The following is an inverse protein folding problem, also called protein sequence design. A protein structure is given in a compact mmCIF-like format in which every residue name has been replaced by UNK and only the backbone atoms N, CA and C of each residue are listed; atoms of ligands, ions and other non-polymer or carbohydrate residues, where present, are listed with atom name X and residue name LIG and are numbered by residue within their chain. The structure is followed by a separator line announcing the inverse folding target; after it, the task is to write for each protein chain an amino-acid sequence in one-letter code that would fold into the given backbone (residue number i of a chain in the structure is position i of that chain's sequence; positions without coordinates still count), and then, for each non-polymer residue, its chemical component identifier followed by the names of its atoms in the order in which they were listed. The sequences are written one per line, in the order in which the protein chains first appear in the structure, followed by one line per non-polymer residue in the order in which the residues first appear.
data_IF_584179704346
#
_entry.id   IF_584179704346
#
_cell.length_a   1.000
_cell.length_b   1.000
_cell.length_c   1.000
_cell.angle_alpha   90.00
_cell.angle_beta   90.00
_cell.angle_gamma   90.00
#
_symmetry.space_group_name_H-M   'P 1'
#
loop_
_entity.id
_entity.type
_entity.pdbx_description
1 polymer ?
#
# COMPACT_ATOMS: atom_id res chain seq x y z
N UNK A 1 33.72 -49.94 35.67
CA UNK A 1 34.81 -48.21 36.16
C UNK A 1 34.46 -48.23 34.12
N UNK A 2 33.97 -47.07 33.49
CA UNK A 2 33.50 -46.50 32.77
C UNK A 2 33.24 -47.25 31.22
N UNK A 3 32.12 -46.94 31.27
CA UNK A 3 31.36 -45.47 29.90
C UNK A 3 32.05 -45.89 28.48
N UNK A 4 30.88 -46.25 28.08
CA UNK A 4 30.14 -44.95 26.45
C UNK A 4 29.04 -45.91 26.01
N UNK A 5 28.10 -45.54 26.32
CA UNK A 5 27.49 -44.55 25.57
C UNK A 5 26.60 -45.46 23.99
N UNK A 6 25.37 -45.46 24.22
CA UNK A 6 24.36 -45.78 23.22
C UNK A 6 24.52 -45.05 22.04
N UNK A 7 24.79 -44.91 20.93
CA UNK A 7 24.67 -44.50 19.68
C UNK A 7 22.96 -44.83 19.37
N UNK A 8 22.20 -44.02 19.64
CA UNK A 8 20.83 -43.10 18.62
C UNK A 8 21.26 -42.57 17.48
N UNK A 9 20.67 -43.08 16.54
CA UNK A 9 20.69 -42.45 15.24
C UNK A 9 19.14 -41.61 15.42
N UNK A 10 19.81 -39.69 15.51
CA UNK A 10 18.61 -39.57 15.52
C UNK A 10 18.68 -38.35 13.79
N UNK A 11 17.61 -39.31 13.10
CA UNK A 11 17.64 -38.76 11.60
C UNK A 11 17.54 -37.24 12.01
N UNK A 12 18.04 -36.01 12.64
CA UNK A 12 17.44 -35.13 12.07
C UNK A 12 17.03 -34.44 10.63
N UNK A 13 15.83 -34.55 10.23
CA UNK A 13 15.45 -34.14 9.20
C UNK A 13 15.61 -32.79 9.19
N UNK A 14 16.60 -32.21 8.50
CA UNK A 14 16.78 -30.48 8.25
C UNK A 14 15.60 -30.46 7.48
N UNK A 15 14.35 -29.43 8.11
CA UNK A 15 13.36 -29.05 7.14
C UNK A 15 14.28 -27.40 7.47
N UNK A 16 15.03 -27.23 6.39
CA UNK A 16 15.01 -25.63 5.63
C UNK A 16 13.70 -25.09 5.88
N UNK A 17 12.99 -24.70 6.43
CA UNK A 17 12.42 -23.64 6.33
C UNK A 17 12.91 -22.19 5.92
N UNK A 18 12.48 -21.40 5.49
CA UNK A 18 13.16 -20.36 5.29
C UNK A 18 13.84 -19.62 7.01
N UNK A 19 15.07 -19.20 6.91
CA UNK A 19 15.45 -18.51 7.67
C UNK A 19 15.13 -16.98 7.59
N UNK A 20 13.97 -16.64 8.75
CA UNK A 20 13.69 -15.87 8.40
C UNK A 20 15.01 -14.73 8.74
N UNK A 21 15.79 -14.01 7.92
CA UNK A 21 16.84 -13.10 7.99
C UNK A 21 16.42 -12.41 9.39
N UNK A 22 16.90 -11.58 10.34
CA UNK A 22 16.81 -10.65 11.51
C UNK A 22 16.59 -9.19 10.30
N UNK A 23 15.78 -9.09 10.26
CA UNK A 23 15.08 -7.80 9.98
C UNK A 23 16.19 -6.93 9.80
N UNK A 24 17.27 -6.31 8.23
CA UNK A 24 17.66 -5.51 8.08
C UNK A 24 17.58 -4.06 8.63
N UNK A 25 18.04 -2.96 8.94
CA UNK A 25 17.38 -1.72 9.49
C UNK A 25 16.84 -1.47 8.23
N UNK A 26 15.63 -0.71 8.07
CA UNK A 26 15.11 0.05 6.90
C UNK A 26 15.75 0.54 6.58
N UNK A 27 16.33 0.57 5.44
CA UNK A 27 17.09 2.04 4.28
C UNK A 27 16.46 2.48 3.47
N UNK A 28 16.15 3.65 3.48
CA UNK A 28 15.89 4.34 3.21
C UNK A 28 16.29 4.38 1.20
N UNK A 29 15.49 4.60 0.85
CA UNK A 29 15.41 4.90 -0.71
C UNK A 29 15.99 6.05 -0.78
N UNK A 30 17.62 6.68 -1.10
CA UNK A 30 18.34 7.63 -1.58
C UNK A 30 18.18 8.70 -2.76
N UNK A 31 17.72 9.41 -3.30
CA UNK A 31 17.29 10.62 -4.46
C UNK A 31 18.69 10.58 -4.21
N UNK A 32 19.26 10.48 -6.04
CA UNK A 32 20.52 11.04 -6.18
C UNK A 32 20.34 11.73 -7.82
N UNK A 33 21.49 12.60 -7.82
CA UNK A 33 21.47 13.52 -9.16
C UNK A 33 22.21 12.23 -10.57
N UNK A 34 21.54 12.09 -11.68
CA UNK A 34 22.48 11.42 -12.40
C UNK A 34 24.09 11.08 -12.36
N UNK A 35 24.68 12.08 -12.21
CA UNK A 35 26.31 11.83 -12.09
C UNK A 35 26.87 11.25 -10.58
N UNK A 36 26.13 11.21 -9.76
CA UNK A 36 25.99 10.06 -8.34
C UNK A 36 25.65 9.06 -7.99
N UNK A 37 24.95 8.58 -9.46
CA UNK A 37 24.34 6.99 -9.53
C UNK A 37 25.31 6.13 -9.10
N UNK A 38 25.03 5.32 -8.76
CA UNK A 38 26.04 3.87 -8.84
C UNK A 38 24.89 2.84 -8.68
N UNK A 39 26.03 1.63 -10.01
CA UNK A 39 24.96 0.52 -10.03
C UNK A 39 25.78 -0.94 -9.24
N UNK A 40 26.75 -0.47 -8.47
CA UNK A 40 27.49 -1.36 -8.10
C UNK A 40 26.85 -2.68 -7.49
N UNK A 41 25.99 -2.17 -7.15
CA UNK A 41 24.67 -3.40 -5.70
C UNK A 41 23.34 -3.06 -6.26
N UNK A 42 22.79 -4.00 -5.43
CA UNK A 42 21.16 -3.88 -6.19
C UNK A 42 20.45 -2.74 -5.64
N UNK A 43 20.77 -2.10 -4.38
CA UNK A 43 20.13 -1.39 -3.35
C UNK A 43 21.00 0.20 -4.18
N UNK A 44 21.78 0.34 -4.75
CA UNK A 44 22.21 1.69 -5.53
C UNK A 44 21.61 1.58 -6.66
N UNK A 45 21.31 0.48 -7.50
CA UNK A 45 20.98 0.48 -8.73
C UNK A 45 19.12 0.88 -8.73
N UNK A 46 18.74 0.23 -7.52
CA UNK A 46 16.93 0.47 -6.93
C UNK A 46 17.10 2.37 -6.63
N UNK A 47 18.38 2.65 -5.98
CA UNK A 47 18.57 4.57 -5.81
C UNK A 47 18.51 4.63 -7.53
N UNK A 48 19.22 4.65 -7.94
CA UNK A 48 19.26 4.92 -9.38
C UNK A 48 17.74 5.40 -10.45
N UNK A 49 16.93 3.76 -10.23
CA UNK A 49 15.85 3.66 -11.13
C UNK A 49 14.87 4.77 -10.09
N UNK A 50 14.86 5.28 -8.76
CA UNK A 50 13.90 5.54 -8.28
C UNK A 50 14.30 7.08 -8.59
N UNK A 51 15.47 7.43 -8.95
CA UNK A 51 16.18 8.92 -9.03
C UNK A 51 15.80 9.02 -10.19
N UNK A 52 15.54 8.44 -11.12
CA UNK A 52 15.59 8.52 -12.58
C UNK A 52 13.84 9.18 -13.09
N UNK A 53 13.41 7.99 -11.94
CA UNK A 53 11.47 8.50 -11.61
C UNK A 53 11.55 10.07 -11.26
N UNK A 54 12.46 10.43 -10.23
CA UNK A 54 12.28 11.70 -9.31
C UNK A 54 12.67 12.56 -10.31
N UNK A 55 13.59 12.54 -11.04
CA UNK A 55 14.21 14.03 -11.92
C UNK A 55 13.27 13.91 -13.45
N UNK A 56 12.18 12.96 -13.69
CA UNK A 56 11.89 13.32 -15.07
C UNK A 56 12.64 12.45 -16.19
N UNK A 57 13.81 11.81 -16.01
CA UNK A 57 14.40 11.57 -17.21
C UNK A 57 14.35 10.23 -17.46
N UNK A 58 13.61 10.23 -18.53
CA UNK A 58 12.82 8.70 -19.44
C UNK A 58 14.19 7.91 -19.57
N UNK A 59 15.33 8.80 -20.53
CA UNK A 59 16.40 8.01 -21.18
C UNK A 59 17.20 7.79 -19.51
N UNK A 60 17.32 8.35 -18.48
CA UNK A 60 17.91 7.43 -17.41
C UNK A 60 17.39 6.53 -16.74
N UNK A 61 15.76 6.47 -16.65
CA UNK A 61 15.16 5.65 -16.46
C UNK A 61 14.85 3.98 -17.16
N UNK A 62 15.07 4.46 -18.15
CA UNK A 62 15.76 3.05 -19.30
C UNK A 62 16.69 2.35 -19.38
N UNK A 63 18.04 3.26 -18.76
CA UNK A 63 19.33 2.73 -18.44
C UNK A 63 19.34 1.91 -16.94
N UNK A 64 18.27 2.42 -16.42
CA UNK A 64 18.45 1.56 -14.85
C UNK A 64 17.45 0.13 -15.17
N UNK A 65 17.27 -0.19 -16.18
CA UNK A 65 15.93 -1.36 -16.46
C UNK A 65 17.51 -2.61 -17.02
N UNK A 66 17.15 -3.32 -16.92
CA UNK A 66 17.83 -4.58 -17.81
C UNK A 66 17.40 -4.09 -19.54
N UNK A 67 18.06 -4.46 -20.13
CA UNK A 67 17.56 -4.22 -22.05
C UNK A 67 16.36 -4.86 -22.45
N UNK A 68 15.89 -6.10 -22.07
CA UNK A 68 14.75 -6.74 -22.04
C UNK A 68 13.50 -6.04 -21.01
N UNK A 69 13.91 -5.63 -20.26
CA UNK A 69 12.56 -4.80 -19.40
C UNK A 69 12.86 -3.62 -19.56
N UNK A 70 13.45 -2.81 -20.59
CA UNK A 70 13.47 -1.41 -21.40
C UNK A 70 12.84 -1.61 -22.69
N UNK A 71 13.04 -2.53 -22.95
CA UNK A 71 12.30 -3.13 -24.62
C UNK A 71 10.94 -3.60 -23.99
N UNK A 72 10.80 -4.27 -23.01
CA UNK A 72 9.41 -4.83 -22.83
C UNK A 72 8.30 -3.18 -22.71
N UNK A 73 8.91 -2.43 -21.63
CA UNK A 73 8.38 -1.19 -21.37
C UNK A 73 8.20 -0.15 -22.46
N UNK A 74 9.17 -0.19 -23.28
CA UNK A 74 8.65 0.57 -24.29
C UNK A 74 7.53 -0.01 -25.90
N UNK A 75 7.97 -1.24 -25.77
CA UNK A 75 6.88 -1.73 -26.99
C UNK A 75 5.39 -1.98 -26.05
N UNK A 76 5.05 -1.34 -24.48
CA UNK A 76 3.49 -1.91 -24.19
C UNK A 76 3.50 -0.21 -23.83
N UNK A 77 4.04 0.55 -23.60
CA UNK A 77 3.64 2.20 -24.22
C UNK A 77 3.39 2.55 -25.68
N UNK A 78 3.81 1.89 -26.58
CA UNK A 78 3.54 2.32 -27.97
C UNK A 78 2.73 0.95 -27.83
N UNK A 79 2.31 -0.16 -27.34
CA UNK A 79 1.09 -0.64 -27.95
C UNK A 79 -0.32 0.02 -27.25
N UNK A 80 -0.40 0.36 -26.39
CA UNK A 80 -1.34 0.85 -25.44
C UNK A 80 -1.63 2.17 -25.77
N UNK A 81 -0.35 3.02 -26.14
CA UNK A 81 -0.86 4.35 -26.86
C UNK A 81 -0.61 5.66 -25.47
N UNK A 82 0.47 4.82 -24.94
CA UNK A 82 0.68 5.84 -23.40
C UNK A 82 1.42 6.68 -23.82
N UNK A 83 1.60 8.31 -23.21
CA UNK A 83 2.71 8.73 -22.72
C UNK A 83 3.50 8.37 -21.67
N UNK A 84 5.12 7.93 -21.97
CA UNK A 84 5.61 7.51 -20.46
C UNK A 84 6.32 8.92 -19.47
N UNK A 85 5.96 9.80 -20.63
CA UNK A 85 6.57 11.14 -19.29
C UNK A 85 4.96 11.44 -18.67
N UNK A 86 3.96 11.15 -18.60
CA UNK A 86 3.06 10.99 -18.45
C UNK A 86 3.07 9.87 -17.11
N UNK A 87 3.40 9.19 -17.15
CA UNK A 87 4.00 8.02 -15.70
C UNK A 87 4.47 8.49 -15.00
N UNK A 88 5.73 9.02 -15.61
CA UNK A 88 6.82 9.16 -14.79
C UNK A 88 6.57 10.58 -13.80
N UNK A 89 5.38 11.66 -14.30
CA UNK A 89 4.83 12.89 -13.84
C UNK A 89 3.93 12.02 -12.38
N UNK A 90 3.04 11.08 -12.80
CA UNK A 90 2.25 10.41 -11.75
C UNK A 90 3.23 9.95 -10.47
N UNK A 91 4.11 9.38 -10.88
CA UNK A 91 4.67 8.83 -9.91
C UNK A 91 5.94 9.84 -9.41
N UNK A 92 5.89 10.76 -9.80
CA UNK A 92 6.42 12.38 -8.79
C UNK A 92 5.93 12.52 -8.31
N UNK A 93 4.74 12.75 -9.08
CA UNK A 93 3.52 13.62 -7.24
C UNK A 93 3.56 13.04 -7.05
N UNK A 94 2.74 11.72 -6.78
CA UNK A 94 2.44 10.74 -5.47
C UNK A 94 3.82 10.17 -4.92
N UNK A 95 4.75 9.98 -5.23
CA UNK A 95 6.23 9.65 -4.31
C UNK A 95 6.39 10.69 -3.54
N UNK A 96 6.31 9.88 -2.00
CA UNK A 96 6.92 10.75 -0.76
C UNK A 96 8.01 10.30 -0.20
N UNK A 97 8.15 8.66 0.25
CA UNK A 97 9.36 7.91 0.65
C UNK A 97 9.09 6.81 0.13
N UNK A 98 10.63 5.80 0.11
CA UNK A 98 10.30 4.70 0.01
C UNK A 98 11.67 4.36 1.06
N UNK A 99 11.36 2.95 1.70
CA UNK A 99 12.48 2.29 2.48
C UNK A 99 12.43 0.77 1.93
N UNK A 100 13.20 0.41 2.14
CA UNK A 100 13.94 -1.13 2.00
C UNK A 100 13.51 -1.77 2.75
N UNK A 101 12.44 -2.70 3.28
CA UNK A 101 12.07 -3.29 3.67
C UNK A 101 12.67 -4.15 4.77
N UNK A 102 12.63 -5.28 3.47
CA UNK A 102 13.38 -6.50 3.19
C UNK A 102 14.06 -6.80 2.24
N UNK A 103 15.51 -7.81 1.82
CA UNK A 103 15.99 -8.24 0.73
C UNK A 103 16.08 -9.69 1.18
N UNK A 104 16.05 -10.19 0.15
CA UNK A 104 16.18 -11.35 0.19
C UNK A 104 16.68 -11.77 -1.35
N UNK A 105 17.46 -13.24 -1.62
CA UNK A 105 18.07 -13.90 -2.93
C UNK A 105 16.89 -14.92 -3.69
N UNK A 106 16.55 -14.53 -4.47
CA UNK A 106 16.01 -15.51 -5.71
C UNK A 106 16.13 -15.71 -6.90
N UNK A 107 16.47 -16.92 -7.11
CA UNK A 107 17.14 -17.93 -8.08
C UNK A 107 18.61 -16.96 -8.77
N UNK A 108 18.01 -16.12 -10.19
CA UNK A 108 19.35 -15.66 -9.82
C UNK A 108 19.96 -14.04 -10.26
N UNK A 109 18.48 -13.47 -8.79
CA UNK A 109 18.25 -12.15 -8.64
C UNK A 109 18.18 -11.60 -7.18
N UNK A 110 18.45 -10.73 -7.01
CA UNK A 110 18.03 -10.28 -5.68
C UNK A 110 16.79 -9.29 -5.81
N UNK A 111 16.71 -9.62 -4.92
CA UNK A 111 14.51 -8.76 -4.30
C UNK A 111 14.66 -8.24 -3.50
N UNK A 112 14.62 -7.05 -3.68
CA UNK A 112 14.14 -5.78 -2.56
C UNK A 112 12.73 -5.59 -2.50
N UNK A 113 11.92 -5.77 -1.11
CA UNK A 113 10.83 -5.53 -1.00
C UNK A 113 10.79 -4.22 -0.31
N UNK A 114 10.42 -2.76 -1.11
CA UNK A 114 9.95 -1.72 -1.08
C UNK A 114 8.81 -1.45 -0.44
N UNK A 115 8.79 -0.25 1.05
CA UNK A 115 7.76 -0.13 1.42
C UNK A 115 7.66 1.38 0.54
N UNK A 116 6.54 1.93 0.31
CA UNK A 116 6.71 3.55 -0.49
C UNK A 116 5.34 3.63 0.35
N UNK A 117 5.12 5.32 0.75
CA UNK A 117 4.18 5.74 1.09
C UNK A 117 4.08 6.94 0.30
N UNK A 118 2.90 7.25 -0.33
CA UNK A 118 2.44 8.71 -1.30
C UNK A 118 2.17 9.89 -0.77
N UNK A 119 1.93 10.61 -1.60
CA UNK A 119 1.12 11.94 -0.68
C UNK A 119 0.39 12.19 -0.14
N UNK A 120 -1.05 11.50 0.19
CA UNK A 120 -2.26 10.92 0.94
C UNK A 120 -1.95 10.17 1.91
N UNK A 121 -0.58 9.48 2.28
CA UNK A 121 0.31 8.79 2.90
C UNK A 121 -0.43 7.01 3.10
N UNK A 122 -1.09 6.55 1.95
CA UNK A 122 -1.22 5.24 1.86
C UNK A 122 0.35 4.61 1.68
N UNK A 123 0.14 3.38 2.33
CA UNK A 123 1.12 2.74 2.06
C UNK A 123 1.59 1.65 1.04
N UNK A 124 2.66 1.25 -0.16
CA UNK A 124 2.67 0.34 -1.30
C UNK A 124 3.91 -0.58 -0.56
N UNK A 125 3.72 -2.03 -0.23
CA UNK A 125 4.52 -2.76 -0.35
C UNK A 125 5.14 -3.64 -2.08
N UNK A 126 6.09 -3.32 -2.08
CA UNK A 126 6.08 -3.60 -3.60
C UNK A 126 7.63 -4.73 -3.92
N UNK A 127 7.80 -5.78 -4.46
CA UNK A 127 9.26 -6.27 -4.73
C UNK A 127 9.60 -6.20 -6.19
N UNK A 128 11.15 -5.50 -5.78
CA UNK A 128 11.75 -4.94 -7.24
C UNK A 128 12.91 -5.94 -7.09
N UNK A 129 12.77 -6.85 -8.71
CA UNK A 129 13.61 -7.59 -8.72
C UNK A 129 14.95 -6.96 -9.67
N UNK A 130 16.36 -7.15 -9.10
CA UNK A 130 17.15 -7.28 -9.98
C UNK A 130 18.38 -8.06 -10.22
N UNK A 131 19.07 -7.65 -11.30
CA UNK A 131 19.74 -8.78 -11.95
C UNK A 131 21.42 -8.31 -12.08
N UNK A 132 22.44 -8.73 -12.44
CA UNK A 132 23.35 -8.33 -12.99
C UNK A 132 23.30 -8.41 -14.55
N UNK A 133 23.66 -7.85 -15.30
CA UNK A 133 23.57 -7.15 -16.82
C UNK A 133 24.62 -6.30 -16.83
N UNK A 134 25.77 -6.90 -17.79
CA UNK A 134 27.10 -6.30 -17.90
C UNK A 134 28.32 -5.68 -16.91
N UNK A 135 27.97 -6.49 -15.51
CA UNK A 135 28.60 -5.59 -14.62
C UNK A 135 27.93 -4.91 -13.49
N UNK A 136 26.64 -4.38 -13.38
CA UNK A 136 26.44 -3.29 -13.71
C UNK A 136 24.65 -4.25 -13.05
N UNK A 137 24.15 -3.91 -11.72
CA UNK A 137 22.67 -4.26 -11.01
C UNK A 137 21.57 -3.32 -12.19
N UNK A 138 20.51 -4.22 -12.21
CA UNK A 138 19.48 -3.68 -13.15
C UNK A 138 18.35 -3.83 -12.10
N UNK A 139 17.36 -2.99 -12.69
CA UNK A 139 15.73 -3.46 -12.41
C UNK A 139 15.22 -3.93 -13.27
N UNK A 140 14.64 -5.26 -13.13
CA UNK A 140 13.91 -6.17 -14.09
C UNK A 140 12.94 -6.75 -14.28
N UNK A 141 11.97 -7.05 -14.91
CA UNK A 141 10.46 -7.57 -15.26
C UNK A 141 10.56 -9.29 -14.51
N UNK A 142 11.80 -10.01 -14.64
CA UNK A 142 11.74 -11.36 -14.40
C UNK A 142 11.39 -11.32 -12.92
N UNK A 143 10.04 -12.47 -13.13
CA UNK A 143 9.35 -13.08 -11.73
C UNK A 143 8.51 -12.48 -11.10
N UNK A 144 7.94 -11.28 -12.00
CA UNK A 144 7.13 -9.94 -11.81
C UNK A 144 5.47 -11.17 -11.09
N UNK A 145 5.20 -12.15 -12.03
CA UNK A 145 4.33 -12.81 -12.41
C UNK A 145 4.60 -14.17 -11.19
N UNK A 146 5.39 -14.38 -10.37
CA UNK A 146 6.06 -15.16 -9.57
C UNK A 146 4.76 -15.35 -8.71
N UNK A 147 4.36 -16.52 -8.39
CA UNK A 147 3.29 -16.61 -7.29
C UNK A 147 4.38 -16.31 -5.39
N UNK A 148 5.24 -16.96 -5.74
CA UNK A 148 6.33 -16.83 -4.41
C UNK A 148 6.70 -14.87 -4.24
N UNK A 149 6.41 -14.19 -4.82
CA UNK A 149 6.59 -12.98 -4.20
C UNK A 149 5.41 -11.92 -4.00
N UNK A 150 3.96 -12.81 -4.00
CA UNK A 150 2.50 -12.29 -4.18
C UNK A 150 2.46 -11.93 -2.41
N UNK A 151 3.33 -12.71 -1.47
CA UNK A 151 2.97 -12.03 -0.08
C UNK A 151 4.14 -10.56 0.04
N UNK A 152 4.84 -10.13 -0.58
CA UNK A 152 5.71 -9.52 -0.55
C UNK A 152 4.39 -8.09 -1.50
N UNK A 153 3.44 -8.35 -2.16
CA UNK A 153 2.71 -7.02 -2.54
C UNK A 153 1.33 -7.11 -2.13
N UNK A 154 1.35 -5.86 -1.16
CA UNK A 154 0.54 -5.05 0.02
C UNK A 154 0.06 -3.64 -0.31
N UNK A 155 -1.40 -3.26 -0.14
CA UNK A 155 -1.67 -1.94 -0.06
C UNK A 155 -2.71 -1.53 1.38
N UNK A 156 -1.67 -0.98 1.85
CA UNK A 156 -2.36 -0.29 2.99
C UNK A 156 -2.34 1.20 3.20
N UNK A 157 -4.01 1.14 3.09
CA UNK A 157 -4.47 2.78 3.19
C UNK A 157 -4.32 3.41 4.43
N UNK A 158 -4.09 4.76 4.23
CA UNK A 158 -4.20 5.40 5.48
C UNK A 158 -5.78 6.11 5.71
N UNK A 159 -6.41 5.52 6.71
CA UNK A 159 -7.36 5.90 7.03
C UNK A 159 -7.75 6.90 7.98
N UNK A 160 -8.70 7.46 7.79
CA UNK A 160 -9.39 8.96 8.76
C UNK A 160 -10.17 8.10 9.73
N UNK A 161 -10.23 8.21 11.06
CA UNK A 161 -10.95 7.48 11.68
C UNK A 161 -12.13 8.11 12.45
N UNK A 162 -12.64 9.03 11.86
CA UNK A 162 -13.58 9.87 12.56
C UNK A 162 -12.95 11.05 13.77
N UNK A 163 -13.73 11.50 14.31
CA UNK A 163 -13.11 11.86 15.95
C UNK A 163 -14.13 12.38 16.86
N UNK A 164 -14.67 10.72 16.86
CA UNK A 164 -15.33 10.40 18.29
C UNK A 164 -14.94 10.58 19.36
N UNK A 165 -15.18 10.75 20.51
CA UNK A 165 -15.49 11.21 21.78
C UNK A 165 -14.02 9.78 22.45
N UNK A 166 -14.06 9.04 21.68
CA UNK A 166 -12.99 7.83 22.74
C UNK A 166 -11.91 7.35 22.54
N UNK A 167 -11.04 6.75 23.12
CA UNK A 167 -10.07 6.11 22.11
C UNK A 167 -9.72 5.67 21.10
N UNK A 168 -8.23 5.19 20.52
CA UNK A 168 -7.71 4.96 19.33
C UNK A 168 -8.52 3.40 18.98
N UNK A 169 -9.32 2.44 19.69
CA UNK A 169 -9.26 1.30 19.33
C UNK A 169 -11.35 1.49 19.16
N UNK A 170 -11.39 2.23 19.65
CA UNK A 170 -12.97 2.64 18.83
C UNK A 170 -13.04 2.87 17.74
N UNK A 171 -12.73 3.93 17.65
CA UNK A 171 -12.24 4.95 16.28
C UNK A 171 -12.00 3.97 14.91
N UNK A 172 -11.19 2.74 15.96
CA UNK A 172 -10.95 1.75 14.13
C UNK A 172 -12.21 0.88 13.78
N UNK A 173 -13.12 0.95 14.66
CA UNK A 173 -14.07 0.34 13.96
C UNK A 173 -15.42 0.58 12.61
N UNK A 174 -14.57 2.01 12.35
CA UNK A 174 -15.02 2.60 11.03
C UNK A 174 -13.83 3.51 10.64
N UNK A 175 -13.20 3.05 9.46
CA UNK A 175 -12.33 3.52 9.14
C UNK A 175 -12.94 4.23 7.41
N UNK A 176 -11.93 5.51 6.97
CA UNK A 176 -12.29 6.13 5.76
C UNK A 176 -10.95 6.28 5.17
N UNK A 177 -10.91 5.70 3.95
CA UNK A 177 -9.87 6.00 2.85
C UNK A 177 -10.45 7.10 2.33
N UNK A 178 -11.54 7.39 1.60
CA UNK A 178 -12.55 8.92 1.21
C UNK A 178 -13.81 9.11 2.17
N UNK A 179 -13.77 10.43 3.19
CA UNK A 179 -12.82 11.41 2.64
C UNK A 179 -11.66 10.97 3.67
N UNK A 180 -10.44 12.27 4.01
CA UNK A 180 -9.82 12.09 4.50
C UNK A 180 -9.79 12.90 5.87
N UNK A 181 -10.64 14.10 5.58
CA UNK A 181 -11.12 14.67 6.91
C UNK A 181 -12.88 14.95 7.21
N UNK A 182 -12.98 15.22 8.70
CA UNK A 182 -14.50 15.18 9.01
C UNK A 182 -15.30 16.12 8.10
N UNK A 183 -14.18 17.08 6.78
CA UNK A 183 -15.61 18.00 6.39
C UNK A 183 -14.89 18.10 5.00
N UNK A 184 -15.07 17.37 4.21
CA UNK A 184 -14.77 17.74 2.51
C UNK A 184 -15.70 18.76 1.51
N UNK A 185 -15.05 19.40 1.28
CA UNK A 185 -15.53 20.72 -0.22
C UNK A 185 -15.29 20.18 -0.99
N UNK A 186 -16.38 20.50 -2.25
CA UNK A 186 -16.32 19.65 -3.41
C UNK A 186 -16.93 21.00 -4.73
N UNK A 187 -16.10 20.68 -5.40
CA UNK A 187 -16.32 21.90 -6.86
C UNK A 187 -17.43 21.47 -7.13
N UNK A 188 -17.64 22.91 -8.04
CA UNK A 188 -19.10 23.25 -8.58
C UNK A 188 -19.59 22.00 -9.74
N UNK A 189 -21.07 21.34 -9.06
CA UNK A 189 -21.89 20.57 -10.12
C UNK A 189 -21.85 19.21 -9.77
N UNK A 190 -20.49 18.80 -8.94
CA UNK A 190 -20.95 17.54 -8.11
C UNK A 190 -22.03 17.32 -7.49
N UNK A 191 -22.44 15.88 -7.72
CA UNK A 191 -24.27 15.30 -7.24
C UNK A 191 -23.76 13.94 -6.63
N UNK A 192 -22.75 13.41 -6.53
CA UNK A 192 -22.25 12.65 -5.68
C UNK A 192 -21.34 12.56 -4.80
N UNK A 193 -20.36 11.65 -3.72
CA UNK A 193 -19.00 11.04 -3.60
C UNK A 193 -19.33 9.60 -3.50
N UNK A 194 -18.43 9.18 -4.17
CA UNK A 194 -18.00 7.74 -3.96
C UNK A 194 -17.24 7.75 -1.93
N UNK A 195 -18.24 6.90 -1.25
CA UNK A 195 -17.31 7.05 0.25
C UNK A 195 -16.59 5.53 -0.14
N UNK A 196 -15.36 5.78 0.69
CA UNK A 196 -14.68 4.42 0.52
C UNK A 196 -14.26 4.30 2.06
N UNK A 197 -15.23 3.32 2.88
CA UNK A 197 -15.54 2.84 4.17
C UNK A 197 -14.58 1.43 4.31
N UNK A 198 -13.89 1.00 5.54
CA UNK A 198 -13.31 -0.06 5.88
C UNK A 198 -14.30 -0.41 7.27
N UNK A 199 -14.22 -1.26 7.64
CA UNK A 199 -14.97 -1.65 8.57
C UNK A 199 -14.01 -2.69 9.70
N UNK A 200 -14.02 -2.71 11.19
CA UNK A 200 -13.08 -3.12 11.57
C UNK A 200 -13.71 -4.40 11.84
N UNK A 201 -12.51 -5.13 12.37
CA UNK A 201 -12.20 -6.95 12.35
C UNK A 201 -13.33 -7.69 13.15
N UNK A 202 -13.76 -6.17 14.39
CA UNK A 202 -14.85 -6.84 15.53
C UNK A 202 -15.92 -5.77 15.48
N UNK A 203 -16.42 -5.81 14.23
CA UNK A 203 -17.59 -4.86 14.39
C UNK A 203 -19.12 -6.07 14.62
N UNK A 204 -19.88 -5.46 15.14
CA UNK A 204 -21.54 -5.82 14.91
C UNK A 204 -22.22 -5.74 13.70
N UNK A 205 -22.21 -5.95 12.45
CA UNK A 205 -23.28 -6.32 11.26
C UNK A 205 -24.56 -5.37 11.93
N UNK A 206 -25.02 -6.10 12.58
CA UNK A 206 -26.57 -5.76 12.89
C UNK A 206 -26.96 -4.74 13.50
N UNK A 207 -26.29 -3.88 14.04
CA UNK A 207 -25.78 -2.60 14.48
C UNK A 207 -25.44 -1.16 14.06
N UNK A 208 -25.52 -2.13 12.81
CA UNK A 208 -25.15 -0.61 11.96
C UNK A 208 -25.94 0.49 11.31
N UNK A 209 -25.62 1.73 11.83
CA UNK A 209 -26.70 2.47 11.20
C UNK A 209 -25.86 3.55 10.48
N UNK A 210 -26.88 3.66 9.30
CA UNK A 210 -26.46 5.26 8.32
C UNK A 210 -27.50 6.30 8.28
N UNK A 211 -27.45 7.20 8.40
CA UNK A 211 -28.34 8.82 7.86
C UNK A 211 -27.33 9.56 7.61
N UNK A 212 -28.19 10.20 5.86
CA UNK A 212 -27.42 11.65 5.34
C UNK A 212 -28.62 12.28 5.01
N UNK A 213 -28.05 13.50 5.50
CA UNK A 213 -29.16 14.47 6.31
C UNK A 213 -30.83 13.72 6.66
N UNK A 214 -29.92 12.86 7.74
CA UNK A 214 -31.13 12.44 8.62
C UNK A 214 -32.33 11.13 7.86
N UNK A 215 -32.01 10.92 6.39
CA UNK A 215 -32.78 9.88 6.10
C UNK A 215 -31.75 8.80 5.78
N UNK A 216 -32.16 7.76 6.46
CA UNK A 216 -31.99 6.57 6.37
C UNK A 216 -31.17 6.26 5.20
N UNK A 217 -30.29 5.73 5.28
CA UNK A 217 -29.46 5.02 3.63
C UNK A 217 -28.71 3.78 4.01
N UNK A 218 -28.99 3.48 5.05
CA UNK A 218 -28.19 1.96 5.74
C UNK A 218 -28.24 1.15 4.54
N UNK A 219 -29.70 0.80 3.49
CA UNK A 219 -29.48 0.04 2.73
C UNK A 219 -28.49 0.19 1.51
N UNK A 220 -27.88 1.13 1.44
CA UNK A 220 -26.49 1.55 0.65
C UNK A 220 -25.32 0.78 1.16
N UNK A 221 -25.23 -0.10 2.69
CA UNK A 221 -24.12 -0.26 3.05
C UNK A 221 -24.63 -1.48 3.38
N UNK A 222 -23.01 -2.85 3.19
CA UNK A 222 -23.29 -4.24 3.14
C UNK A 222 -21.83 -4.22 4.45
N UNK A 223 -22.04 -3.81 5.76
CA UNK A 223 -21.23 -3.67 7.02
C UNK A 223 -20.66 -5.45 7.10
N UNK A 224 -19.46 -5.86 6.71
CA UNK A 224 -19.09 -7.19 7.21
C UNK A 224 -17.71 -6.98 7.93
N UNK A 225 -16.95 -7.58 8.87
CA UNK A 225 -16.08 -7.16 9.95
C UNK A 225 -14.87 -7.36 8.84
N UNK A 226 -14.18 -6.56 8.93
CA UNK A 226 -13.09 -6.71 8.17
C UNK A 226 -12.73 -6.19 6.86
N UNK A 227 -14.08 -6.10 6.21
CA UNK A 227 -14.45 -5.97 5.05
C UNK A 227 -13.93 -4.21 4.72
N UNK A 228 -14.52 -3.71 3.21
CA UNK A 228 -13.88 -2.28 2.89
C UNK A 228 -15.19 -2.59 1.61
N UNK A 229 -15.83 -1.46 1.52
CA UNK A 229 -16.80 -0.97 1.17
C UNK A 229 -16.85 0.50 -0.09
N UNK A 230 -16.98 0.52 -1.09
CA UNK A 230 -17.53 1.58 -1.98
C UNK A 230 -18.86 1.81 -1.85
N UNK A 231 -19.41 3.19 -1.49
CA UNK A 231 -20.50 3.86 -1.51
C UNK A 231 -20.91 5.08 -1.78
N UNK A 232 -21.71 4.84 -2.96
CA UNK A 232 -22.30 6.17 -3.66
C UNK A 232 -22.70 7.25 -3.23
N UNK A 233 -22.40 8.36 -2.41
CA UNK A 233 -23.88 9.15 -1.78
C UNK A 233 -23.81 9.85 -2.42
N UNK A 234 -25.39 9.92 -2.62
CA UNK A 234 -26.29 10.91 -3.59
C UNK A 234 -26.47 12.42 -2.62
N UNK A 235 -25.97 13.48 -2.98
CA UNK A 235 -25.32 14.71 -2.39
C UNK A 235 -26.53 15.50 -3.14
N UNK A 236 -27.04 16.48 -1.88
CA UNK A 236 -27.93 17.59 -2.42
C UNK A 236 -26.93 18.58 -2.34
N UNK A 237 -27.55 20.35 -3.17
CA UNK A 237 -26.79 21.07 -3.02
C UNK A 237 -26.53 21.75 -1.61
N UNK A 238 -25.03 22.44 -1.48
CA UNK A 238 -24.91 22.89 0.05
C UNK A 238 -24.46 22.02 0.83
N UNK A 239 -25.13 22.08 2.20
CA UNK A 239 -24.52 21.04 3.40
C UNK A 239 -25.11 19.98 3.41
N UNK A 240 -24.17 18.51 3.11
CA UNK A 240 -25.04 16.91 3.19
C UNK A 240 -23.93 16.88 5.20
N UNK A 241 -25.17 15.95 5.70
CA UNK A 241 -24.24 15.58 6.44
C UNK A 241 -24.50 13.96 6.84
N UNK A 242 -23.19 12.78 6.83
CA UNK A 242 -23.76 11.56 6.90
C UNK A 242 -23.01 11.28 8.22
N UNK A 243 -24.26 10.89 9.26
CA UNK A 243 -23.79 9.87 10.30
C UNK A 243 -23.96 9.08 10.21
N UNK A 244 -22.89 8.05 10.66
CA UNK A 244 -22.68 6.65 11.04
C UNK A 244 -22.61 5.85 12.14
N UNK A 245 -22.99 4.85 12.64
CA UNK A 245 -22.96 4.00 13.98
C UNK A 245 -22.36 2.62 13.94
N UNK A 246 -21.59 2.27 14.42
CA UNK A 246 -21.43 0.51 14.66
C UNK A 246 -20.97 0.37 16.02
N UNK A 247 -21.57 -0.76 16.34
CA UNK A 247 -21.00 -1.81 17.88
C UNK A 247 -20.05 -2.53 17.24
N UNK A 248 -19.23 -3.08 18.49
CA UNK A 248 -17.95 -3.89 17.85
C UNK A 248 -17.26 -4.07 19.71
N UNK A 249 -16.46 -5.07 20.01
CA UNK A 249 -15.84 -5.95 20.72
C UNK A 249 -14.21 -5.03 20.30
N UNK A 250 -14.45 -4.24 22.02
CA UNK A 250 -12.41 -3.53 22.05
C UNK A 250 -11.46 -4.93 21.87
N UNK A 251 -10.38 -4.23 22.59
CA UNK A 251 -9.10 -5.18 23.38
C UNK A 251 -9.25 -5.52 24.14
N UNK A 252 -10.07 -5.22 24.84
CA UNK A 252 -10.41 -5.80 26.66
C UNK A 252 -11.81 -6.57 26.32
N UNK A 253 -11.71 -6.65 25.30
CA UNK A 253 -13.08 -7.96 25.69
C UNK A 253 -14.67 -6.87 25.85
N UNK A 254 -14.60 -5.99 26.00
CA UNK A 254 -15.67 -5.14 26.23
C UNK A 254 -16.30 -4.38 24.79
N UNK A 255 -17.67 -4.71 24.99
CA UNK A 255 -18.34 -3.87 23.40
C UNK A 255 -18.54 -1.92 23.70
N UNK A 256 -18.27 -1.65 22.90
CA UNK A 256 -18.29 -0.45 22.34
C UNK A 256 -19.40 -0.13 21.24
N UNK A 257 -19.90 1.44 21.41
CA UNK A 257 -20.16 2.48 19.97
C UNK A 257 -19.27 3.03 19.45
N UNK A 258 -19.09 3.21 17.97
CA UNK A 258 -18.37 3.97 17.21
C UNK A 258 -19.46 4.82 16.68
N UNK A 259 -19.23 6.34 16.96
CA UNK A 259 -20.49 6.78 15.97
C UNK A 259 -19.50 8.16 14.96
N UNK A 260 -19.76 8.07 13.67
CA UNK A 260 -18.99 9.35 13.51
C UNK A 260 -19.94 10.43 12.14
N UNK A 261 -19.59 11.57 11.99
CA UNK A 261 -20.24 12.69 11.36
C UNK A 261 -19.23 13.00 10.21
N UNK A 262 -19.69 13.01 9.46
CA UNK A 262 -18.90 13.38 8.08
C UNK A 262 -19.98 14.49 7.52
N UNK A 263 -18.98 15.48 6.85
CA UNK A 263 -19.84 16.61 6.14
C UNK A 263 -18.93 16.83 4.65
N UNK A 264 -19.96 17.06 3.63
CA UNK A 264 -19.61 17.31 2.71
C UNK A 264 -20.20 18.30 1.86
N UNK A 265 -19.70 19.80 1.90
CA UNK A 265 -20.02 20.77 1.20
C UNK A 265 -20.47 20.72 -0.29
N UNK A 266 -21.27 20.50 -0.84
CA UNK A 266 -21.29 21.19 -2.45
C UNK A 266 -21.29 22.58 -2.71
N UNK A 267 -20.67 22.64 -3.66
CA UNK A 267 -20.92 24.65 -4.50
C UNK A 267 -22.31 24.39 -4.87
N UNK A 268 -23.14 25.38 -4.70
CA UNK A 268 -24.52 25.92 -5.14
C UNK A 268 -24.01 26.24 -6.89
#
# INVERSE_FOLDING_TARGET
MSNRLMAVFMMLQLVIGPTISLAEPNRPIVISEKGQASYGTPENALNAFFSAYMAGDLEWHYQTLTEAAAAEKKADFERNQLDPMAELAIFRRGFVQGVIAESLDYLDARVLVVRIIDDIGDQFLLPYTLVMEEGEWKVTNKYSASEALEPYVDFIPKLYFGHGQRPADVNAFLGYHQPQDATTTMEKGITSFDLQIYYGGTIDPATFTATLNKKDIRPLFEPSPGSRQFVTLPLESGRNVLELSVEGVRSDGKTANDSDRLVFITAP
#
